data_IF_674627031962
#
_entry.id   IF_674627031962
#
_cell.length_a   1.000
_cell.length_b   1.000
_cell.length_c   1.000
_cell.angle_alpha   90.00
_cell.angle_beta   90.00
_cell.angle_gamma   90.00
#
_symmetry.space_group_name_H-M   'P 1'
#
loop_
_entity.id
_entity.type
_entity.pdbx_description
1 polymer ?
#
# COMPACT_ATOMS: atom_id res chain seq x y z
N UNK A 1 40.77 12.75 -19.32
CA UNK A 1 40.71 14.30 -19.85
C UNK A 1 39.39 14.56 -20.18
N UNK A 2 38.67 14.36 -21.11
CA UNK A 2 37.73 14.72 -21.50
C UNK A 2 36.55 14.72 -21.10
N UNK A 3 36.22 13.80 -19.78
CA UNK A 3 35.30 13.72 -19.06
C UNK A 3 35.23 14.88 -18.15
N UNK A 4 36.65 15.29 -17.13
CA UNK A 4 36.81 16.12 -16.48
C UNK A 4 36.60 17.66 -17.08
N UNK A 5 36.86 17.88 -18.38
CA UNK A 5 36.69 19.15 -19.08
C UNK A 5 34.98 19.13 -19.41
N UNK A 6 34.05 18.19 -20.00
CA UNK A 6 33.11 17.96 -19.99
C UNK A 6 32.20 18.51 -18.71
N UNK A 7 32.20 17.72 -17.02
CA UNK A 7 32.03 18.25 -16.13
C UNK A 7 32.28 20.02 -15.91
N UNK A 8 33.19 20.39 -16.03
CA UNK A 8 33.46 21.82 -15.89
C UNK A 8 32.88 22.26 -17.18
N UNK A 9 32.48 22.49 -18.22
CA UNK A 9 31.00 23.00 -19.01
C UNK A 9 30.14 22.90 -18.38
N UNK A 10 29.59 21.67 -18.39
CA UNK A 10 28.48 21.67 -17.40
C UNK A 10 28.19 22.81 -16.11
N UNK A 11 29.23 22.52 -15.15
CA UNK A 11 29.04 23.33 -13.87
C UNK A 11 29.05 24.65 -14.44
N UNK A 12 30.54 25.23 -15.99
CA UNK A 12 29.22 26.76 -16.01
C UNK A 12 28.63 27.12 -16.95
N UNK A 13 28.03 26.11 -17.50
CA UNK A 13 26.87 25.96 -18.23
C UNK A 13 25.79 26.26 -17.10
N UNK A 14 25.71 25.45 -15.67
CA UNK A 14 24.70 25.72 -14.92
C UNK A 14 24.85 27.37 -14.74
N UNK A 15 26.17 27.55 -14.27
CA UNK A 15 26.60 29.00 -13.14
C UNK A 15 26.08 30.11 -14.67
N UNK A 16 26.02 30.35 -15.64
CA UNK A 16 25.92 31.12 -16.58
C UNK A 16 24.36 31.03 -16.79
N UNK A 17 23.49 29.62 -16.67
CA UNK A 17 21.86 29.99 -16.46
C UNK A 17 21.39 30.40 -15.43
N UNK A 18 22.27 30.26 -14.11
CA UNK A 18 21.35 30.58 -12.81
C UNK A 18 22.13 32.55 -12.85
N UNK A 19 22.99 33.00 -13.24
CA UNK A 19 23.20 34.14 -13.32
C UNK A 19 22.34 35.15 -14.42
N UNK A 20 21.87 34.43 -15.31
CA UNK A 20 21.20 34.79 -16.35
C UNK A 20 19.53 35.08 -16.05
N UNK A 21 18.76 33.76 -15.16
CA UNK A 21 17.73 33.43 -14.74
C UNK A 21 18.23 34.83 -13.19
N UNK A 22 18.60 34.99 -12.64
CA UNK A 22 19.04 36.07 -11.42
C UNK A 22 19.11 36.95 -12.25
N UNK A 23 19.12 37.97 -13.21
CA UNK A 23 18.97 38.69 -14.26
C UNK A 23 17.92 39.33 -14.47
N UNK A 24 16.84 38.23 -15.27
CA UNK A 24 15.78 38.27 -15.51
C UNK A 24 14.87 38.17 -14.38
N UNK A 25 15.10 37.87 -13.21
CA UNK A 25 13.99 38.04 -12.02
C UNK A 25 14.02 39.53 -11.79
N UNK A 26 15.51 39.85 -11.75
CA UNK A 26 15.54 41.70 -11.60
C UNK A 26 14.80 42.64 -12.29
N UNK A 27 14.89 42.09 -13.59
CA UNK A 27 14.24 43.24 -14.99
C UNK A 27 12.47 42.28 -14.40
N UNK A 28 12.20 41.07 -14.15
CA UNK A 28 10.83 41.17 -13.84
C UNK A 28 10.51 41.80 -12.55
N UNK A 29 11.16 41.78 -11.88
CA UNK A 29 10.69 42.35 -10.50
C UNK A 29 10.73 44.23 -10.52
N UNK A 30 11.54 44.67 -11.50
CA UNK A 30 11.34 46.10 -12.31
C UNK A 30 10.42 46.27 -13.13
N UNK A 31 9.37 44.82 -13.63
CA UNK A 31 8.44 44.94 -14.68
C UNK A 31 9.04 45.12 -16.02
N UNK A 32 10.05 44.57 -15.82
CA UNK A 32 10.75 44.70 -17.50
C UNK A 32 10.51 42.94 -18.42
N UNK A 33 9.35 42.89 -19.14
CA UNK A 33 9.45 41.19 -19.76
C UNK A 33 10.41 41.09 -20.70
N UNK A 34 11.36 40.61 -20.58
CA UNK A 34 12.34 40.08 -21.92
C UNK A 34 12.18 39.16 -21.97
N UNK A 35 11.78 38.46 -23.20
CA UNK A 35 11.86 37.21 -24.11
C UNK A 35 12.86 36.26 -24.62
N UNK A 36 13.03 35.57 -23.53
CA UNK A 36 14.66 34.53 -24.44
C UNK A 36 14.19 33.86 -25.48
N UNK A 37 14.46 33.80 -26.30
CA UNK A 37 14.56 32.63 -27.33
C UNK A 37 16.08 32.13 -27.13
N UNK A 38 15.42 30.96 -26.87
CA UNK A 38 16.50 29.81 -26.81
C UNK A 38 16.82 28.67 -27.99
N UNK A 39 16.13 28.62 -29.11
CA UNK A 39 16.44 27.54 -29.80
C UNK A 39 16.96 28.05 -31.31
N UNK A 40 17.85 27.39 -31.75
CA UNK A 40 18.76 27.22 -32.70
C UNK A 40 17.49 26.89 -34.42
N UNK A 41 17.96 27.69 -35.34
CA UNK A 41 16.97 27.35 -36.67
C UNK A 41 16.96 25.82 -36.63
N UNK A 42 16.17 25.23 -36.77
CA UNK A 42 15.67 23.60 -37.36
C UNK A 42 16.01 23.40 -36.30
N UNK A 43 15.76 23.58 -35.03
CA UNK A 43 15.61 22.82 -33.59
C UNK A 43 14.03 22.83 -33.44
N UNK A 44 13.95 21.53 -33.34
CA UNK A 44 12.26 21.62 -32.10
C UNK A 44 12.69 21.90 -30.83
N UNK A 45 11.15 22.59 -30.82
CA UNK A 45 10.69 22.85 -29.16
C UNK A 45 10.20 21.38 -28.66
N UNK A 46 10.86 20.98 -27.98
CA UNK A 46 10.86 20.29 -26.24
C UNK A 46 9.39 20.56 -25.83
N UNK A 47 9.17 22.27 -25.71
CA UNK A 47 8.15 22.58 -24.28
C UNK A 47 7.02 23.43 -25.33
N UNK A 48 6.66 23.36 -26.30
CA UNK A 48 5.58 24.04 -27.24
C UNK A 48 5.54 22.60 -28.08
N UNK A 49 5.60 21.44 -28.22
CA UNK A 49 4.92 20.45 -28.71
C UNK A 49 5.51 19.12 -28.30
N UNK A 50 4.61 18.03 -28.41
CA UNK A 50 5.52 16.37 -27.81
C UNK A 50 6.08 16.09 -29.67
N UNK A 51 7.28 16.28 -29.29
CA UNK A 51 7.93 15.68 -30.20
C UNK A 51 7.46 13.85 -30.83
N UNK A 52 7.37 13.66 -31.87
CA UNK A 52 6.89 12.24 -32.60
C UNK A 52 5.69 12.08 -31.90
N UNK A 53 4.36 12.78 -31.34
CA UNK A 53 3.51 12.31 -31.27
C UNK A 53 2.69 10.96 -31.75
N UNK A 54 2.41 9.94 -31.22
CA UNK A 54 1.69 8.95 -31.65
C UNK A 54 0.55 8.57 -30.72
N UNK A 55 -0.64 8.84 -31.38
CA UNK A 55 -1.50 8.86 -30.68
C UNK A 55 -2.23 6.82 -30.06
N UNK A 56 -2.73 7.02 -29.00
CA UNK A 56 -3.09 5.63 -28.42
C UNK A 56 -3.77 5.16 -29.28
N UNK A 57 -3.59 3.85 -29.91
CA UNK A 57 -4.36 3.16 -30.73
C UNK A 57 -6.10 3.04 -30.07
N UNK A 58 -6.73 3.28 -31.10
CA UNK A 58 -8.40 3.52 -30.45
C UNK A 58 -8.59 1.43 -29.48
N UNK A 59 -9.34 1.43 -28.37
CA UNK A 59 -9.76 0.69 -27.51
C UNK A 59 -10.98 0.85 -27.79
N UNK A 60 -11.64 -0.81 -27.32
CA UNK A 60 -12.90 -1.03 -27.13
C UNK A 60 -13.76 -0.41 -26.30
N UNK A 61 -13.14 -0.20 -25.29
CA UNK A 61 -13.52 0.94 -23.82
C UNK A 61 -13.24 2.41 -24.37
N UNK A 62 -14.50 2.95 -23.35
CA UNK A 62 -14.42 4.69 -22.78
C UNK A 62 -13.44 4.89 -22.26
N UNK A 63 -12.83 5.96 -22.46
CA UNK A 63 -11.48 6.71 -21.43
C UNK A 63 -12.15 8.23 -21.59
N UNK A 64 -13.52 8.39 -21.31
CA UNK A 64 -13.37 9.77 -21.07
C UNK A 64 -13.33 10.16 -19.68
N UNK A 65 -13.84 9.25 -18.98
CA UNK A 65 -13.43 9.59 -17.17
C UNK A 65 -12.14 9.25 -16.63
N UNK A 66 -11.17 8.57 -17.82
CA UNK A 66 -9.55 9.04 -17.13
C UNK A 66 -9.34 10.03 -17.93
N UNK A 67 -9.56 10.85 -18.69
CA UNK A 67 -9.29 11.96 -19.44
C UNK A 67 -9.56 12.87 -18.53
N UNK A 68 -10.47 12.74 -17.68
CA UNK A 68 -11.33 14.16 -16.34
C UNK A 68 -9.96 13.92 -15.32
N UNK A 69 -10.23 12.78 -15.05
CA UNK A 69 -9.33 12.08 -14.07
C UNK A 69 -7.96 13.19 -14.21
N UNK A 70 -7.32 13.01 -15.43
CA UNK A 70 -5.58 13.22 -15.81
C UNK A 70 -5.93 14.80 -15.72
N UNK A 71 -6.77 15.35 -16.29
CA UNK A 71 -7.10 17.00 -16.19
C UNK A 71 -6.89 17.56 -14.81
N UNK A 72 -7.52 16.59 -14.06
CA UNK A 72 -8.10 17.29 -12.46
C UNK A 72 -6.67 17.03 -12.13
N UNK A 73 -5.95 15.71 -12.06
CA UNK A 73 -4.18 15.76 -11.76
C UNK A 73 -3.35 16.67 -12.53
N UNK A 74 -3.52 16.48 -13.20
CA UNK A 74 -2.50 17.81 -13.67
C UNK A 74 -3.26 19.26 -13.48
N UNK A 75 -4.37 20.19 -13.07
CA UNK A 75 -4.38 21.07 -12.44
C UNK A 75 -3.88 21.39 -10.78
N UNK A 76 -4.01 20.19 -10.56
CA UNK A 76 -3.56 19.70 -8.88
C UNK A 76 -1.77 19.49 -8.85
N UNK A 77 -1.18 19.46 -9.98
CA UNK A 77 0.50 19.82 -9.80
C UNK A 77 0.73 21.18 -9.70
N UNK A 78 1.31 20.95 -9.22
CA UNK A 78 2.53 22.10 -7.73
C UNK A 78 3.90 21.70 -8.15
N UNK A 79 4.25 22.43 -9.65
CA UNK A 79 5.98 22.20 -9.80
C UNK A 79 6.87 21.99 -9.09
N UNK A 80 6.95 23.43 -7.90
CA UNK A 80 7.69 22.75 -6.63
C UNK A 80 7.69 21.59 -5.32
N UNK A 81 6.38 21.12 -5.53
CA UNK A 81 6.80 19.28 -4.71
C UNK A 81 6.99 18.80 -5.53
N UNK A 82 6.91 18.52 -6.58
CA UNK A 82 8.04 17.45 -7.52
C UNK A 82 9.55 17.74 -7.59
N UNK A 83 9.82 19.01 -7.70
CA UNK A 83 11.26 19.28 -7.20
C UNK A 83 11.71 18.49 -6.07
N UNK A 84 11.20 19.16 -5.18
CA UNK A 84 11.76 18.54 -3.72
C UNK A 84 11.47 16.89 -3.71
N UNK A 85 10.69 16.04 -4.38
CA UNK A 85 10.69 14.57 -4.15
C UNK A 85 11.76 14.70 -4.90
N UNK A 86 12.06 14.85 -6.01
CA UNK A 86 13.29 14.16 -6.89
C UNK A 86 14.54 14.45 -6.15
N UNK A 87 14.63 16.11 -5.37
CA UNK A 87 15.81 16.19 -4.21
C UNK A 87 16.06 15.41 -3.07
N UNK A 88 14.80 14.61 -2.34
CA UNK A 88 14.55 14.07 -1.64
C UNK A 88 15.61 12.32 -1.92
N UNK A 89 15.06 11.93 -3.26
CA UNK A 89 15.38 10.73 -3.81
C UNK A 89 16.99 10.61 -3.96
N UNK A 90 17.88 11.61 -4.36
CA UNK A 90 19.06 12.27 -4.76
C UNK A 90 19.60 12.09 -3.32
N UNK A 91 19.49 12.76 -2.45
CA UNK A 91 20.13 12.80 -1.07
C UNK A 91 19.40 12.09 -0.34
N UNK A 92 18.29 10.98 -0.51
CA UNK A 92 18.02 9.93 0.55
C UNK A 92 19.65 9.23 0.47
N UNK A 93 20.54 8.81 -0.64
CA UNK A 93 21.59 8.29 -0.15
C UNK A 93 22.58 8.78 0.73
N UNK A 94 22.44 10.08 0.49
CA UNK A 94 23.66 11.02 1.06
C UNK A 94 22.74 11.47 2.67
N UNK A 95 21.74 11.02 3.20
CA UNK A 95 21.30 11.28 4.27
C UNK A 95 21.04 10.08 5.14
N UNK A 96 21.11 9.40 4.72
CA UNK A 96 21.81 7.68 5.66
C UNK A 96 22.87 8.22 5.82
N UNK A 97 23.90 8.61 4.75
CA UNK A 97 25.04 8.87 5.67
C UNK A 97 26.03 9.68 6.40
N UNK A 98 25.35 10.72 7.11
CA UNK A 98 25.36 11.81 7.67
C UNK A 98 25.49 11.46 9.60
N UNK A 99 24.73 10.12 9.75
CA UNK A 99 24.62 9.76 11.08
C UNK A 99 26.09 9.14 11.48
N UNK A 100 26.58 8.22 10.46
CA UNK A 100 28.09 7.19 10.59
C UNK A 100 28.93 8.65 10.56
N UNK A 101 29.12 9.60 10.27
CA UNK A 101 30.10 10.51 10.56
C UNK A 101 29.79 11.18 11.93
N UNK A 102 28.28 11.62 12.35
CA UNK A 102 27.92 12.18 13.83
C UNK A 102 28.53 11.01 14.73
N UNK A 103 28.73 10.08 14.39
CA UNK A 103 28.84 8.69 15.53
C UNK A 103 30.33 8.51 15.58
N UNK A 104 31.03 9.15 15.03
CA UNK A 104 32.81 9.07 15.28
C UNK A 104 33.19 9.94 16.32
N UNK A 105 32.49 11.21 16.26
CA UNK A 105 33.14 12.35 17.10
C UNK A 105 32.51 11.61 18.72
N UNK A 106 31.49 10.97 19.01
CA UNK A 106 30.96 10.53 20.56
C UNK A 106 31.52 9.76 21.01
N UNK A 107 32.57 8.60 20.52
CA UNK A 107 33.71 7.51 20.74
C UNK A 107 34.02 8.17 22.44
N UNK A 108 33.59 9.15 22.71
CA UNK A 108 34.57 9.45 24.11
C UNK A 108 33.52 9.25 25.37
N UNK A 109 32.52 9.29 25.11
CA UNK A 109 31.62 8.67 26.57
C UNK A 109 30.79 8.13 26.42
N UNK A 110 30.49 6.89 26.01
CA UNK A 110 29.12 6.01 25.89
C UNK A 110 28.95 4.67 26.50
N UNK A 111 29.63 4.81 27.46
CA UNK A 111 29.55 3.64 28.11
C UNK A 111 27.61 3.19 28.71
N UNK A 112 27.63 4.37 29.12
CA UNK A 112 25.48 4.55 29.74
C UNK A 112 24.69 4.79 28.47
N UNK A 113 25.30 5.08 27.67
CA UNK A 113 23.88 5.33 25.92
C UNK A 113 24.33 3.58 25.23
N UNK A 114 25.39 3.42 25.34
CA UNK A 114 25.22 2.10 24.56
C UNK A 114 24.58 0.65 25.72
N UNK A 115 24.47 1.02 26.57
CA UNK A 115 23.63 0.31 27.48
C UNK A 115 22.32 0.38 27.80
N UNK A 116 21.87 1.90 27.42
CA UNK A 116 20.25 2.52 27.42
C UNK A 116 20.12 2.00 25.78
N UNK A 117 20.72 1.92 25.03
CA UNK A 117 20.34 1.73 23.44
C UNK A 117 20.31 0.06 23.41
N UNK A 118 20.98 -0.72 23.95
CA UNK A 118 20.62 -2.17 24.01
C UNK A 118 19.73 -2.53 24.73
N UNK A 119 19.11 -2.06 26.11
CA UNK A 119 17.84 -2.25 26.42
C UNK A 119 16.63 -1.64 25.97
N UNK A 120 16.84 -0.82 25.02
CA UNK A 120 15.81 -0.36 24.07
C UNK A 120 15.64 -0.87 22.83
N UNK A 121 16.69 -2.13 22.19
CA UNK A 121 16.44 -2.73 21.37
C UNK A 121 16.09 -3.77 21.31
N UNK A 122 16.67 -4.18 22.90
CA UNK A 122 15.95 -5.94 23.38
C UNK A 122 14.30 -5.76 23.37
N UNK A 123 14.18 -4.29 24.03
CA UNK A 123 12.30 -3.92 24.28
C UNK A 123 11.84 -4.24 22.66
N UNK A 124 12.24 -3.70 21.83
CA UNK A 124 11.92 -3.09 20.14
C UNK A 124 12.10 -4.74 19.90
N UNK A 125 12.34 -5.88 20.23
CA UNK A 125 13.12 -7.20 19.51
C UNK A 125 11.67 -7.73 20.42
N UNK A 126 11.19 -7.80 21.64
CA UNK A 126 10.21 -8.55 22.34
C UNK A 126 8.69 -7.79 21.90
N UNK A 127 8.70 -6.80 21.62
CA UNK A 127 7.44 -6.50 20.85
C UNK A 127 7.29 -6.74 19.64
N UNK A 128 8.41 -6.65 19.12
CA UNK A 128 8.14 -7.59 17.43
C UNK A 128 7.69 -8.93 17.49
N UNK A 129 8.27 -9.37 18.10
CA UNK A 129 8.35 -10.99 18.20
C UNK A 129 6.84 -11.32 19.28
N UNK A 130 6.36 -10.42 19.98
CA UNK A 130 4.89 -10.17 20.73
C UNK A 130 4.07 -10.27 19.76
N UNK A 131 3.90 -8.72 18.69
CA UNK A 131 3.11 -8.98 17.39
C UNK A 131 2.89 -9.91 16.35
N UNK A 132 4.08 -9.95 16.30
CA UNK A 132 4.39 -11.64 15.01
C UNK A 132 3.57 -13.04 15.84
N UNK A 133 4.00 -12.95 17.18
CA UNK A 133 3.29 -14.11 17.78
C UNK A 133 1.43 -14.11 18.10
N UNK A 134 1.11 -13.06 18.30
CA UNK A 134 -0.69 -12.50 18.07
C UNK A 134 -0.96 -12.70 16.54
N UNK A 135 -0.16 -12.32 15.97
CA UNK A 135 -0.75 -12.59 14.55
C UNK A 135 -0.97 -14.52 14.00
N UNK A 136 -0.31 -15.05 14.60
CA UNK A 136 -0.24 -16.90 14.49
C UNK A 136 -1.51 -17.15 15.22
N UNK A 137 -2.16 -18.24 14.55
CA UNK A 137 -3.37 -18.75 14.93
C UNK A 137 -2.60 -19.91 16.05
N UNK A 138 -3.49 -19.93 17.47
CA UNK A 138 -2.79 -20.97 18.25
C UNK A 138 -2.96 -22.59 17.55
N UNK A 139 -1.91 -23.31 17.58
CA UNK A 139 -1.67 -24.21 17.04
C UNK A 139 -2.16 -25.37 17.51
N UNK A 140 -3.71 -25.77 17.04
CA UNK A 140 -4.52 -26.54 17.91
C UNK A 140 -4.31 -27.81 17.42
N UNK A 141 -3.53 -28.73 17.83
CA UNK A 141 -2.84 -29.79 17.56
C UNK A 141 -3.94 -31.29 18.14
N UNK A 142 -4.59 -32.53 17.22
CA UNK A 142 -4.95 -33.36 17.66
C UNK A 142 -4.38 -33.73 19.12
N UNK A 143 -5.42 -33.77 19.86
CA UNK A 143 -4.35 -34.90 20.99
C UNK A 143 -3.78 -35.50 21.18
N UNK A 144 -2.83 -35.50 21.66
CA UNK A 144 -1.98 -37.28 21.51
C UNK A 144 -2.64 -39.09 21.80
N UNK A 145 -2.20 -39.43 20.69
CA UNK A 145 -2.98 -40.48 20.63
C UNK A 145 -2.52 -41.61 21.78
N UNK A 146 -1.77 -41.51 22.43
CA UNK A 146 -0.87 -41.97 23.26
C UNK A 146 -0.71 -41.58 24.59
N UNK A 147 -1.45 -41.81 25.80
CA UNK A 147 -1.53 -41.08 27.08
C UNK A 147 -0.47 -41.56 27.84
N UNK A 148 -0.17 -40.37 28.89
CA UNK A 148 1.29 -40.43 29.51
C UNK A 148 1.66 -41.42 30.05
N UNK A 149 0.72 -43.02 30.71
CA UNK A 149 0.68 -43.91 31.14
C UNK A 149 1.62 -45.39 29.88
N UNK A 150 0.49 -44.87 28.27
CA UNK A 150 1.27 -45.74 27.84
C UNK A 150 2.63 -45.31 27.34
N UNK A 151 2.79 -44.42 27.63
CA UNK A 151 4.43 -43.79 27.21
C UNK A 151 5.07 -44.29 28.31
N UNK A 152 5.20 -43.89 29.84
CA UNK A 152 5.50 -44.92 30.51
C UNK A 152 5.62 -46.48 30.31
N UNK A 153 4.92 -46.95 30.04
CA UNK A 153 4.73 -48.25 29.13
C UNK A 153 5.64 -48.78 28.29
N UNK A 154 5.14 -48.24 27.37
CA UNK A 154 6.38 -48.13 26.16
C UNK A 154 8.33 -47.85 26.33
N UNK A 155 8.40 -47.11 27.28
CA UNK A 155 9.40 -46.51 27.70
C UNK A 155 10.01 -47.62 28.64
N UNK A 156 9.48 -48.31 29.30
CA UNK A 156 9.83 -49.35 30.36
C UNK A 156 9.64 -50.44 29.77
N UNK A 157 8.92 -50.78 28.74
CA UNK A 157 8.99 -52.04 27.86
C UNK A 157 10.46 -51.84 26.86
N UNK A 158 10.75 -50.35 26.46
CA UNK A 158 11.80 -50.46 25.48
C UNK A 158 13.25 -50.34 26.34
N UNK A 159 13.06 -50.08 27.75
CA UNK A 159 14.29 -50.08 28.19
C UNK A 159 14.22 -51.24 28.70
N UNK A 160 13.23 -52.19 29.12
CA UNK A 160 13.31 -53.75 29.20
C UNK A 160 14.11 -54.61 27.73
N UNK A 161 13.55 -54.10 27.15
CA UNK A 161 13.85 -54.71 25.29
C UNK A 161 15.61 -54.47 25.13
N UNK A 162 16.00 -53.28 25.53
CA UNK A 162 17.31 -52.68 25.70
C UNK A 162 18.09 -53.30 26.86
N UNK A 163 17.75 -53.81 27.80
CA UNK A 163 18.42 -54.05 28.57
C UNK A 163 18.56 -55.85 28.51
N UNK A 164 17.82 -56.53 27.82
CA UNK A 164 17.41 -58.02 27.19
C UNK A 164 18.85 -58.12 26.31
N UNK A 165 18.53 -56.81 25.20
CA UNK A 165 19.39 -56.67 24.45
C UNK A 165 20.98 -56.37 24.42
N UNK A 166 21.17 -56.01 25.89
CA UNK A 166 22.80 -55.04 25.79
C UNK A 166 23.59 -56.63 26.67
N UNK A 167 22.53 -57.03 27.73
CA UNK A 167 22.57 -58.54 28.78
C UNK A 167 22.81 -59.61 27.33
N UNK A 168 22.58 -60.15 26.58
CA UNK A 168 22.73 -60.71 25.75
C UNK A 168 23.71 -60.54 24.75
N UNK A 169 24.30 -59.06 24.21
CA UNK A 169 25.18 -59.09 23.32
C UNK A 169 26.54 -59.13 24.53
N UNK A 170 26.02 -58.68 25.85
CA UNK A 170 27.50 -59.12 26.84
C UNK A 170 27.67 -60.45 26.86
N UNK A 171 26.93 -61.37 26.61
CA UNK A 171 26.96 -63.09 26.81
C UNK A 171 27.89 -63.50 25.85
N UNK A 172 28.79 -64.71 25.72
CA UNK A 172 29.40 -65.31 24.58
C UNK A 172 28.63 -66.02 23.95
N UNK A 173 27.21 -66.71 24.45
CA UNK A 173 26.84 -67.57 23.79
C UNK A 173 25.89 -66.99 22.12
N UNK A 174 26.79 -66.99 20.95
CA UNK A 174 26.42 -66.72 19.97
C UNK A 174 24.86 -67.18 19.13
N UNK A 175 24.43 -68.34 19.62
CA UNK A 175 23.18 -68.89 19.43
C UNK A 175 21.75 -68.15 19.57
N UNK A 176 22.23 -67.08 21.20
CA UNK A 176 21.16 -66.35 22.21
C UNK A 176 21.09 -65.23 21.22
N UNK A 177 22.35 -64.78 20.58
CA UNK A 177 22.07 -63.38 19.91
C UNK A 177 21.05 -63.15 18.44
N UNK A 178 20.55 -64.37 18.24
CA UNK A 178 19.79 -64.13 16.78
C UNK A 178 18.33 -64.45 17.06
N UNK A 179 17.83 -65.13 18.44
CA UNK A 179 16.69 -65.00 18.67
C UNK A 179 15.96 -63.72 19.66
N UNK A 180 17.12 -62.97 19.72
CA UNK A 180 16.32 -61.45 20.19
C UNK A 180 16.35 -60.63 19.08
N UNK A 181 14.85 -60.84 18.04
CA UNK A 181 14.89 -59.74 16.96
C UNK A 181 15.25 -58.30 17.28
N UNK A 182 15.75 -57.43 16.18
CA UNK A 182 15.63 -56.26 15.98
C UNK A 182 14.40 -55.43 16.21
N UNK A 183 13.58 -55.75 16.94
CA UNK A 183 12.31 -54.79 16.39
C UNK A 183 11.68 -53.25 16.17
N UNK A 184 12.95 -52.52 16.41
CA UNK A 184 12.54 -51.42 16.61
C UNK A 184 12.26 -51.18 14.75
N UNK A 185 12.40 -51.63 13.90
CA UNK A 185 11.98 -51.08 12.43
C UNK A 185 10.89 -52.22 11.83
N UNK A 186 10.19 -52.83 12.44
CA UNK A 186 9.48 -53.84 11.64
C UNK A 186 8.29 -54.11 12.00
N UNK A 187 7.72 -53.24 12.53
CA UNK A 187 6.02 -53.29 13.22
C UNK A 187 5.18 -52.67 12.42
N UNK A 188 5.94 -51.28 11.58
CA UNK A 188 5.00 -50.05 10.89
C UNK A 188 5.63 -50.54 9.48
N UNK A 189 4.70 -51.41 8.52
CA UNK A 189 5.17 -50.81 6.93
C UNK A 189 4.75 -51.64 6.27
N UNK A 190 4.15 -53.44 6.52
CA UNK A 190 4.53 -54.61 5.37
C UNK A 190 2.75 -54.53 4.75
N UNK A 191 2.25 -53.25 4.67
CA UNK A 191 1.44 -53.81 3.05
C UNK A 191 1.76 -52.67 2.30
N UNK A 192 1.90 -53.66 0.80
CA UNK A 192 1.95 -52.37 -0.46
C UNK A 192 0.46 -51.88 -0.95
N UNK A 193 -0.27 -51.14 -0.03
CA UNK A 193 -0.92 -50.27 -0.62
C UNK A 193 -1.44 -48.92 -0.33
N UNK A 194 -0.11 -48.42 -0.40
CA UNK A 194 0.40 -46.95 -0.29
C UNK A 194 1.36 -46.37 -0.84
N UNK A 195 1.11 -45.48 -1.96
CA UNK A 195 1.72 -44.92 -2.73
C UNK A 195 3.22 -44.42 -2.02
N UNK A 196 4.25 -44.19 -2.44
CA UNK A 196 5.58 -43.73 -2.14
C UNK A 196 5.23 -42.65 -1.72
N UNK A 197 5.38 -42.48 -0.27
CA UNK A 197 5.94 -41.20 0.79
C UNK A 197 6.81 -40.76 0.07
N UNK A 198 6.39 -39.16 -0.83
CA UNK A 198 7.26 -38.25 -1.50
C UNK A 198 8.47 -37.77 -0.38
N UNK A 199 9.79 -37.80 -0.99
CA UNK A 199 11.05 -37.39 -0.33
C UNK A 199 10.66 -36.18 0.55
N UNK A 200 11.45 -35.71 1.60
CA UNK A 200 10.73 -34.43 2.26
C UNK A 200 11.89 -33.53 1.66
N UNK A 201 11.26 -32.44 0.92
CA UNK A 201 11.09 -31.56 0.34
C UNK A 201 12.37 -30.55 1.50
N UNK A 202 13.45 -30.23 1.17
CA UNK A 202 13.77 -29.31 2.44
C UNK A 202 13.57 -27.68 1.84
N UNK A 203 13.20 -27.26 3.02
CA UNK A 203 12.78 -25.83 3.29
C UNK A 203 13.52 -24.82 2.44
N UNK A 204 13.24 -24.72 0.99
CA UNK A 204 13.91 -23.55 0.32
C UNK A 204 13.57 -22.55 0.76
N UNK A 205 13.06 -22.00 1.35
CA UNK A 205 12.82 -20.41 1.67
C UNK A 205 13.95 -20.78 3.31
N UNK A 206 13.89 -21.20 3.65
CA UNK A 206 15.03 -21.04 4.98
C UNK A 206 16.80 -21.48 4.08
N UNK A 207 16.45 -22.40 3.40
CA UNK A 207 17.78 -22.20 2.64
C UNK A 207 18.03 -20.85 1.66
N UNK A 208 17.30 -20.35 0.80
CA UNK A 208 17.24 -18.94 0.48
C UNK A 208 17.90 -17.85 1.56
N UNK A 209 16.84 -17.70 2.63
CA UNK A 209 17.28 -16.77 3.48
C UNK A 209 18.62 -16.89 4.53
N UNK A 210 19.32 -18.01 3.98
CA UNK A 210 20.57 -18.54 5.07
C UNK A 210 21.31 -17.41 3.75
N UNK A 211 21.44 -18.04 2.61
CA UNK A 211 22.09 -17.47 1.23
C UNK A 211 21.81 -16.09 1.53
N UNK A 212 20.26 -15.66 1.59
CA UNK A 212 20.74 -14.17 1.46
C UNK A 212 21.34 -13.26 3.09
N UNK A 213 21.41 -13.91 3.73
CA UNK A 213 21.88 -13.37 5.10
C UNK A 213 23.61 -13.62 5.06
N UNK A 214 24.22 -14.51 4.68
CA UNK A 214 25.33 -15.00 3.42
C UNK A 214 25.56 -14.05 2.98
N UNK A 215 25.27 -13.54 2.31
CA UNK A 215 25.15 -12.08 0.69
C UNK A 215 25.31 -10.92 1.46
N UNK A 216 24.39 -10.67 2.78
CA UNK A 216 24.51 -9.33 3.83
C UNK A 216 25.59 -9.22 4.25
N UNK A 217 26.14 -10.47 4.64
CA UNK A 217 26.92 -10.28 5.78
C UNK A 217 28.79 -10.10 5.00
N UNK A 218 28.44 -10.54 4.10
CA UNK A 218 29.70 -10.32 2.97
C UNK A 218 30.39 -9.26 2.98
N UNK A 219 31.30 -8.83 3.13
CA UNK A 219 31.64 -7.42 2.60
C UNK A 219 32.54 -7.62 1.38
N UNK A 220 32.56 -6.18 0.11
CA UNK A 220 32.98 -6.57 -0.61
C UNK A 220 33.88 -7.08 -0.91
N UNK A 221 34.62 -7.45 -1.84
CA UNK A 221 35.59 -8.81 -1.99
C UNK A 221 36.84 -8.13 -2.66
N UNK A 222 36.93 -6.57 -2.84
CA UNK A 222 38.31 -5.69 -2.55
C UNK A 222 38.48 -5.64 -1.39
N UNK A 223 38.27 -5.49 -0.76
CA UNK A 223 38.52 -5.76 1.19
C UNK A 223 39.62 -7.20 1.60
N UNK A 224 39.31 -7.88 0.47
CA UNK A 224 40.20 -9.12 0.83
C UNK A 224 39.56 -10.06 1.90
N UNK A 225 39.40 -10.71 2.11
CA UNK A 225 38.48 -11.68 2.77
C UNK A 225 37.65 -13.06 2.33
N UNK A 226 37.98 -14.17 3.05
CA UNK A 226 37.39 -15.42 2.88
C UNK A 226 35.84 -15.47 2.48
N UNK A 227 35.37 -16.15 1.38
CA UNK A 227 33.80 -15.70 1.20
C UNK A 227 32.69 -17.23 2.24
N UNK A 228 32.02 -16.29 2.48
CA UNK A 228 30.72 -17.45 3.15
C UNK A 228 30.51 -18.64 3.01
N UNK A 229 30.38 -20.01 3.43
CA UNK A 229 29.93 -21.02 2.77
C UNK A 229 28.73 -20.61 2.22
N UNK A 230 28.38 -20.47 1.05
CA UNK A 230 26.70 -20.79 0.58
C UNK A 230 26.04 -22.40 0.26
N UNK A 231 25.02 -22.11 1.03
CA UNK A 231 24.52 -23.48 0.28
C UNK A 231 24.12 -23.56 -1.13
N UNK A 232 24.82 -23.89 -2.48
CA UNK A 232 24.49 -23.72 -3.82
C UNK A 232 23.99 -25.35 -4.27
N UNK A 233 23.54 -26.43 -3.59
CA UNK A 233 23.11 -27.52 -4.28
C UNK A 233 22.06 -26.84 -4.87
N UNK A 234 22.22 -26.87 -5.65
CA UNK A 234 21.11 -26.55 -7.16
C UNK A 234 19.60 -27.34 -6.86
N UNK A 235 19.47 -28.27 -5.72
CA UNK A 235 18.51 -29.15 -5.46
C UNK A 235 17.28 -28.16 -4.48
N UNK A 236 18.44 -27.66 -3.61
CA UNK A 236 17.39 -27.15 -2.34
C UNK A 236 17.04 -25.50 -2.48
N UNK A 237 17.45 -24.79 -3.01
CA UNK A 237 17.31 -23.60 -3.46
C UNK A 237 16.03 -22.91 -4.41
N UNK A 238 16.01 -23.65 -5.14
CA UNK A 238 15.08 -23.85 -6.43
C UNK A 238 15.82 -22.74 -7.57
N UNK A 239 16.53 -22.34 -7.44
CA UNK A 239 17.00 -21.41 -8.59
C UNK A 239 18.60 -22.26 -9.25
N UNK A 240 17.99 -23.20 -10.39
CA UNK A 240 18.09 -23.89 -11.02
C UNK A 240 18.50 -23.24 -12.53
N UNK A 241 17.80 -22.31 -13.17
CA UNK A 241 17.65 -21.43 -14.43
C UNK A 241 16.82 -20.47 -14.38
N UNK A 242 16.69 -19.54 -15.51
CA UNK A 242 15.59 -18.74 -15.85
C UNK A 242 14.50 -19.19 -15.77
N UNK A 243 13.79 -20.13 -15.27
CA UNK A 243 12.77 -21.00 -15.63
C UNK A 243 12.42 -20.88 -14.24
N UNK A 244 10.87 -20.52 -14.02
CA UNK A 244 10.46 -20.51 -12.04
C UNK A 244 10.70 -22.62 -12.22
N UNK A 245 11.30 -22.35 -11.36
CA UNK A 245 10.89 -24.17 -10.73
C UNK A 245 9.40 -24.68 -10.51
N UNK A 246 8.95 -25.42 -11.15
CA UNK A 246 7.62 -25.62 -11.04
C UNK A 246 7.21 -26.60 -9.74
N UNK A 247 6.51 -25.99 -8.78
CA UNK A 247 6.39 -26.84 -7.71
C UNK A 247 4.65 -27.70 -7.98
N UNK A 248 5.00 -28.96 -7.70
CA UNK A 248 4.61 -30.13 -7.48
C UNK A 248 3.36 -30.06 -6.36
N UNK A 249 2.04 -29.60 -6.96
CA UNK A 249 1.16 -29.48 -6.36
C UNK A 249 1.10 -31.16 -5.75
N UNK A 250 1.33 -31.05 -4.66
CA UNK A 250 0.98 -32.24 -3.69
C UNK A 250 -0.70 -32.30 -3.45
N UNK A 251 -1.37 -33.13 -4.26
CA UNK A 251 -2.62 -33.96 -4.16
C UNK A 251 -3.20 -34.20 -2.27
N UNK A 252 -3.94 -33.52 -2.07
CA UNK A 252 -4.38 -33.99 -0.96
C UNK A 252 -4.69 -34.90 -0.86
N UNK A 253 -4.86 -36.20 0.41
CA UNK A 253 -5.53 -37.30 0.24
C UNK A 253 -6.63 -36.99 0.79
N UNK A 254 -7.87 -37.60 -0.05
CA UNK A 254 -9.18 -37.47 0.27
C UNK A 254 -10.04 -38.18 1.24
N UNK A 255 -8.98 -39.27 2.05
CA UNK A 255 -9.48 -39.49 3.38
C UNK A 255 -9.42 -38.95 4.32
N UNK A 256 -8.72 -37.72 3.92
CA UNK A 256 -8.01 -36.61 5.44
C UNK A 256 -8.72 -35.29 5.49
N UNK A 257 -10.01 -35.53 4.91
CA UNK A 257 -10.82 -34.28 5.29
C UNK A 257 -11.29 -34.41 6.49
N UNK A 258 -12.10 -33.46 7.56
CA UNK A 258 -12.49 -33.62 8.61
C UNK A 258 -13.97 -33.79 7.85
N UNK A 259 -14.61 -35.21 8.19
CA UNK A 259 -15.75 -35.29 8.86
C UNK A 259 -16.75 -34.01 9.23
N UNK A 260 -17.50 -33.37 8.83
CA UNK A 260 -18.38 -31.94 9.37
C UNK A 260 -19.23 -32.63 10.43
N UNK A 261 -18.96 -32.44 11.80
CA UNK A 261 -19.88 -33.17 12.66
C UNK A 261 -20.87 -31.36 12.71
N UNK A 262 -22.47 -31.80 12.65
CA UNK A 262 -23.40 -30.64 12.14
C UNK A 262 -24.43 -31.47 11.94
N UNK A 263 -25.06 -31.83 12.93
CA UNK A 263 -26.67 -31.98 12.89
C UNK A 263 -27.53 -32.80 12.17
N UNK A 264 -27.91 -34.07 13.02
CA UNK A 264 -29.27 -34.60 13.12
C UNK A 264 -30.33 -33.99 13.36
N UNK A 265 -31.01 -33.69 12.25
CA UNK A 265 -32.63 -34.08 12.29
C UNK A 265 -32.93 -33.09 11.07
N UNK A 266 -33.94 -34.27 10.28
CA UNK A 266 -34.72 -33.28 9.01
C UNK A 266 -35.18 -34.60 7.72
N UNK A 267 -35.84 -35.38 7.77
CA UNK A 267 -36.02 -36.73 7.00
C UNK A 267 -36.62 -35.64 5.60
N UNK A 268 -36.28 -36.19 4.67
CA UNK A 268 -36.97 -36.12 3.28
C UNK A 268 -36.38 -35.30 2.35
N UNK A 269 -35.57 -35.42 1.48
CA UNK A 269 -35.34 -34.93 -0.22
C UNK A 269 -34.38 -35.71 -0.67
N UNK A 270 -35.22 -36.15 -1.93
CA UNK A 270 -34.19 -37.14 -2.92
C UNK A 270 -32.99 -36.50 -3.92
N UNK A 271 -32.34 -37.32 -4.06
CA UNK A 271 -30.91 -36.82 -4.73
C UNK A 271 -31.42 -36.66 -6.39
N UNK A 272 -30.07 -35.64 -6.88
CA UNK A 272 -30.27 -34.83 -8.04
C UNK A 272 -29.23 -34.43 -8.30
N UNK A 273 -27.82 -34.86 -9.22
CA UNK A 273 -27.33 -34.41 -10.31
C UNK A 273 -26.21 -34.13 -10.28
N UNK A 274 -24.73 -34.23 -10.99
CA UNK A 274 -23.37 -33.99 -10.47
C UNK A 274 -23.37 -33.06 -11.64
N UNK A 275 -23.46 -31.59 -10.86
CA UNK A 275 -22.93 -30.19 -11.55
C UNK A 275 -23.31 -29.24 -10.79
N UNK A 276 -22.49 -28.88 -9.55
CA UNK A 276 -22.11 -27.75 -9.19
C UNK A 276 -20.83 -27.84 -8.73
N UNK A 277 -19.99 -26.75 -9.02
CA UNK A 277 -18.68 -26.37 -8.61
C UNK A 277 -18.97 -25.40 -7.41
N UNK A 278 -17.94 -26.16 -6.40
CA UNK A 278 -18.55 -25.17 -4.50
C UNK A 278 -17.09 -24.20 -4.93
N UNK A 279 -18.06 -22.98 -5.56
CA UNK A 279 -17.13 -21.59 -5.52
C UNK A 279 -17.59 -20.69 -4.57
N UNK A 280 -17.53 -21.63 -3.38
CA UNK A 280 -17.91 -20.53 -2.19
C UNK A 280 -16.88 -20.37 -0.99
N UNK A 281 -15.77 -19.99 -1.34
CA UNK A 281 -14.12 -19.24 -0.27
C UNK A 281 -14.98 -19.01 0.88
N UNK A 282 -14.75 -19.43 2.03
CA UNK A 282 -14.85 -19.50 3.50
C UNK A 282 -15.04 -17.64 3.63
N UNK A 283 -15.59 -17.17 4.19
CA UNK A 283 -15.86 -15.71 4.06
C UNK A 283 -14.80 -15.38 5.14
N UNK A 284 -14.21 -13.70 4.45
CA UNK A 284 -13.47 -13.20 5.09
C UNK A 284 -13.59 -12.31 6.46
N UNK A 285 -12.98 -12.22 7.09
CA UNK A 285 -12.78 -11.48 8.70
C UNK A 285 -12.37 -10.47 8.49
N UNK A 286 -11.23 -10.02 7.29
CA UNK A 286 -11.31 -8.53 7.11
C UNK A 286 -12.46 -7.71 6.10
N UNK A 287 -12.58 -7.06 6.31
CA UNK A 287 -13.79 -6.05 5.85
C UNK A 287 -13.54 -5.89 4.64
N UNK A 288 -12.77 -6.63 3.67
CA UNK A 288 -12.25 -5.84 2.43
C UNK A 288 -12.75 -5.78 1.43
N UNK A 289 -14.29 -6.69 1.26
CA UNK A 289 -15.21 -6.36 0.02
C UNK A 289 -16.65 -5.81 0.73
N UNK A 290 -16.01 -5.07 2.14
CA UNK A 290 -17.69 -3.96 2.44
C UNK A 290 -17.92 -2.68 1.58
N UNK A 291 -16.72 -2.37 1.15
CA UNK A 291 -16.98 -1.25 0.12
C UNK A 291 -17.08 -1.09 -1.40
N UNK A 292 -17.09 -2.37 -1.77
CA UNK A 292 -17.22 -2.35 -3.25
C UNK A 292 -18.29 -2.85 -3.41
N UNK A 293 -18.81 -2.00 -4.57
CA UNK A 293 -20.61 -1.98 -4.83
C UNK A 293 -20.95 -3.30 -5.53
N UNK A 294 -19.93 -4.49 -5.72
CA UNK A 294 -19.97 -5.44 -6.35
C UNK A 294 -21.05 -6.47 -6.06
N UNK A 295 -22.00 -6.65 -4.59
CA UNK A 295 -22.78 -7.51 -4.58
C UNK A 295 -24.09 -6.95 -4.24
N UNK A 296 -24.47 -6.39 -5.14
CA UNK A 296 -25.70 -5.31 -5.14
C UNK A 296 -26.27 -6.70 -5.78
N UNK A 297 -26.50 -7.63 -4.78
CA UNK A 297 -28.22 -8.45 -5.16
C UNK A 297 -29.27 -7.63 -5.02
N UNK A 298 -29.85 -7.86 -6.29
CA UNK A 298 -31.11 -7.78 -7.23
C UNK A 298 -31.97 -7.02 -6.10
N UNK A 299 -32.69 -5.64 -6.46
CA UNK A 299 -33.60 -5.11 -5.78
C UNK A 299 -33.60 -3.98 -4.88
N UNK A 300 -32.86 -3.44 -4.33
CA UNK A 300 -33.56 -1.90 -3.49
C UNK A 300 -34.10 -1.16 -4.29
N UNK A 301 -34.76 -0.98 -3.18
CA UNK A 301 -36.49 0.58 -3.76
C UNK A 301 -35.66 1.57 -2.76
N UNK A 302 -35.64 3.02 -3.11
CA UNK A 302 -35.34 3.84 -2.56
C UNK A 302 -35.49 4.04 -1.42
N UNK A 303 -36.28 3.29 -0.45
CA UNK A 303 -37.14 3.13 0.70
C UNK A 303 -35.72 2.21 1.37
N UNK A 304 -35.48 1.51 0.82
CA UNK A 304 -34.62 0.26 1.49
C UNK A 304 -33.35 0.90 1.72
N UNK A 305 -32.61 1.58 1.03
CA UNK A 305 -31.44 2.41 0.77
C UNK A 305 -31.67 3.48 2.16
N UNK A 306 -32.55 4.06 2.13
CA UNK A 306 -32.45 5.20 3.41
C UNK A 306 -33.09 4.52 4.83
N UNK A 307 -33.48 3.10 4.79
CA UNK A 307 -33.21 2.46 6.14
C UNK A 307 -32.11 1.47 6.58
N UNK A 308 -31.30 1.35 5.31
CA UNK A 308 -29.64 1.04 5.68
C UNK A 308 -28.87 2.02 6.12
N UNK A 309 -28.94 3.00 5.72
CA UNK A 309 -28.61 4.65 6.25
C UNK A 309 -28.47 4.68 7.05
N UNK A 310 -30.04 4.90 7.62
CA UNK A 310 -30.65 4.94 9.10
C UNK A 310 -30.07 3.78 10.13
N UNK A 311 -29.89 3.07 9.80
CA UNK A 311 -29.31 1.64 10.44
C UNK A 311 -28.02 1.45 10.85
N UNK A 312 -27.30 2.32 9.72
CA UNK A 312 -25.41 2.50 9.79
C UNK A 312 -25.65 3.86 10.75
N UNK A 313 -26.41 4.80 10.76
CA UNK A 313 -25.86 6.04 11.61
C UNK A 313 -26.86 5.42 12.87
N UNK A 314 -27.55 4.87 13.21
CA UNK A 314 -27.67 4.29 14.40
C UNK A 314 -26.63 3.46 15.52
N UNK A 315 -26.09 2.65 14.56
CA UNK A 315 -24.69 1.59 14.82
C UNK A 315 -23.19 2.70 14.91
N UNK A 316 -23.40 4.10 14.39
CA UNK A 316 -22.11 4.79 14.71
C UNK A 316 -23.28 5.47 15.61
N UNK A 317 -23.78 6.18 16.07
CA UNK A 317 -24.00 7.01 16.97
C UNK A 317 -23.91 6.29 18.31
N UNK A 318 -23.99 4.70 18.58
CA UNK A 318 -24.29 3.57 19.50
C UNK A 318 -22.45 3.87 20.13
N UNK A 319 -21.54 3.51 18.60
CA UNK A 319 -20.44 3.35 19.13
C UNK A 319 -19.58 4.57 19.22
N UNK A 320 -19.76 5.96 19.00
CA UNK A 320 -19.79 7.12 19.25
C UNK A 320 -19.91 7.69 20.56
N UNK A 321 -21.62 6.99 21.33
CA UNK A 321 -21.92 6.75 22.81
C UNK A 321 -21.11 6.27 23.47
N UNK A 322 -20.32 5.25 23.03
CA UNK A 322 -19.50 4.45 23.91
C UNK A 322 -18.22 4.76 24.11
N UNK A 323 -17.95 5.80 23.40
CA UNK A 323 -16.70 6.82 23.75
C UNK A 323 -15.98 7.39 24.99
N UNK A 324 -15.71 7.03 26.12
CA UNK A 324 -15.46 7.84 26.96
C UNK A 324 -15.58 9.40 26.79
N UNK A 325 -16.16 10.12 27.46
CA UNK A 325 -16.47 10.95 27.45
C UNK A 325 -15.44 11.70 27.42
N UNK A 326 -14.22 12.84 27.22
CA UNK A 326 -13.15 13.71 27.03
C UNK A 326 -13.45 14.57 28.10
N UNK A 327 -12.03 14.17 29.44
CA UNK A 327 -11.95 14.19 30.35
C UNK A 327 -11.17 15.69 31.05
N UNK A 328 -10.60 16.67 29.49
CA UNK A 328 -9.65 17.62 29.64
C UNK A 328 -10.24 18.49 28.83
N UNK A 329 -11.20 19.31 28.92
CA UNK A 329 -11.99 20.17 27.98
C UNK A 329 -11.35 22.16 28.36
N UNK A 330 -10.55 21.40 29.72
CA UNK A 330 -9.68 23.12 29.88
C UNK A 330 -8.58 23.09 29.91
N UNK A 331 -7.84 23.28 29.03
CA UNK A 331 -6.37 23.56 28.82
C UNK A 331 -6.27 25.49 29.52
N UNK A 332 -6.17 25.28 30.45
CA UNK A 332 -6.29 27.16 31.03
C UNK A 332 -4.46 27.38 30.39
N UNK A 333 -4.28 27.60 29.60
CA UNK A 333 -2.35 28.43 29.00
C UNK A 333 -2.59 29.50 29.57
N UNK A 334 -2.17 29.62 31.37
CA UNK A 334 -1.45 30.81 31.67
C UNK A 334 -0.09 31.46 31.27
N UNK A 335 -0.15 32.27 29.87
CA UNK A 335 1.20 32.99 29.60
C UNK A 335 1.21 34.07 30.21
N UNK A 336 2.61 33.55 30.55
CA UNK A 336 3.08 34.83 31.71
C UNK A 336 3.24 36.13 30.85
N UNK A 337 2.93 37.38 31.84
CA UNK A 337 2.48 38.33 31.16
C UNK A 337 4.11 39.72 31.18
N UNK A 338 4.34 39.33 30.02
CA UNK A 338 5.46 40.94 29.70
C UNK A 338 5.29 41.27 28.58
N UNK A 339 5.21 42.70 28.54
CA UNK A 339 5.54 43.62 27.58
C UNK A 339 4.08 43.91 26.27
N UNK A 340 3.57 45.09 26.82
CA UNK A 340 2.90 45.56 25.52
C UNK A 340 3.44 46.19 24.66
N UNK A 341 3.57 46.01 23.52
CA UNK A 341 3.92 46.83 22.64
C UNK A 341 2.77 46.70 21.26
N UNK A 342 1.97 47.25 20.80
CA UNK A 342 0.79 47.45 20.24
C UNK A 342 0.36 46.16 19.04
N UNK A 343 -0.19 46.01 19.43
CA UNK A 343 -1.27 44.97 18.79
C UNK A 343 -2.56 45.62 17.68
N UNK A 344 -2.15 45.45 16.72
CA UNK A 344 -3.05 45.55 15.61
C UNK A 344 -4.10 44.36 15.68
N UNK A 345 -5.20 44.63 15.57
CA UNK A 345 -6.30 43.22 16.26
C UNK A 345 -6.32 42.79 14.69
N UNK A 346 -5.69 41.49 14.44
CA UNK A 346 -6.02 40.66 13.12
C UNK A 346 -7.23 39.96 13.89
N UNK A 347 -8.37 40.24 14.29
CA UNK A 347 -9.54 39.51 14.62
C UNK A 347 -9.25 37.71 13.82
N UNK A 348 -9.40 36.67 14.68
CA UNK A 348 -8.78 35.74 14.39
C UNK A 348 -10.24 35.34 13.26
N UNK A 349 -9.94 35.31 12.01
CA UNK A 349 -11.18 34.31 11.00
C UNK A 349 -10.64 32.95 11.46
N UNK A 350 -11.61 32.51 12.08
CA UNK A 350 -11.86 31.22 12.51
C UNK A 350 -11.91 30.83 10.85
N UNK A 351 -11.38 29.99 10.34
CA UNK A 351 -11.02 29.09 8.95
C UNK A 351 -13.01 28.26 8.87
N UNK A 352 -13.95 29.20 8.33
CA UNK A 352 -14.86 28.77 7.91
C UNK A 352 -14.97 27.32 6.97
N UNK A 353 -15.90 26.81 7.35
CA UNK A 353 -15.37 25.18 6.64
C UNK A 353 -16.14 25.36 5.02
N UNK A 354 -15.26 24.78 4.76
CA UNK A 354 -14.77 24.78 3.02
C UNK A 354 -16.23 24.64 2.45
N UNK A 355 -16.89 24.12 2.69
CA UNK A 355 -18.45 23.56 2.31
C UNK A 355 -19.41 25.08 2.67
N UNK A 356 -18.85 25.80 3.94
CA UNK A 356 -19.95 26.48 4.20
C UNK A 356 -19.71 27.99 3.28
N UNK A 357 -18.61 27.70 3.04
CA UNK A 357 -17.58 28.82 2.34
C UNK A 357 -18.24 29.02 0.51
N UNK A 358 -17.86 27.23 0.28
CA UNK A 358 -18.78 27.60 -0.99
C UNK A 358 -20.41 27.54 -1.75
N UNK A 359 -20.53 26.90 -0.79
CA UNK A 359 -22.35 27.00 -0.25
C UNK A 359 -22.65 28.40 -0.82
N UNK A 360 -21.89 29.69 -0.01
CA UNK A 360 -22.13 30.87 0.40
C UNK A 360 -21.72 31.43 -1.11
N UNK A 361 -20.70 31.34 -1.76
CA UNK A 361 -20.42 31.55 -2.96
C UNK A 361 -20.96 31.35 -4.36
N UNK A 362 -21.55 29.97 -4.01
CA UNK A 362 -22.27 29.62 -5.12
C UNK A 362 -23.88 30.19 -5.14
N UNK A 363 -24.01 30.56 -3.61
CA UNK A 363 -25.69 31.48 -3.47
C UNK A 363 -25.58 33.15 -4.44
N UNK A 364 -24.08 33.67 -3.87
CA UNK A 364 -23.91 35.01 -4.04
C UNK A 364 -24.14 34.99 -6.01
N UNK A 365 -23.55 33.51 -6.49
CA UNK A 365 -22.89 33.41 -7.62
C UNK A 365 -24.47 33.68 -8.61
N UNK A 366 -25.15 32.46 -8.08
CA UNK A 366 -26.49 32.17 -8.64
C UNK A 366 -27.57 33.51 -8.66
N UNK A 367 -27.41 33.99 -7.48
CA UNK A 367 -28.28 35.62 -7.35
C UNK A 367 -27.48 36.66 -8.17
N UNK A 368 -26.02 36.60 -8.73
CA UNK A 368 -25.91 37.43 -9.20
C UNK A 368 -26.57 37.39 -10.67
N UNK A 369 -26.47 36.19 -11.23
CA UNK A 369 -26.36 35.45 -12.42
C UNK A 369 -27.97 36.02 -12.49
N UNK A 370 -28.93 35.80 -11.51
CA UNK A 370 -30.47 36.04 -11.43
C UNK A 370 -30.46 37.50 -11.83
N UNK A 371 -29.64 38.19 -11.06
CA UNK A 371 -29.78 39.81 -11.01
C UNK A 371 -29.55 40.27 -12.31
N UNK A 372 -28.34 39.56 -13.22
CA UNK A 372 -27.86 39.82 -14.76
C UNK A 372 -28.82 39.17 -15.59
N UNK A 373 -29.99 38.55 -15.09
CA UNK A 373 -30.81 38.15 -16.63
C UNK A 373 -32.05 38.81 -16.44
N UNK A 374 -32.44 39.31 -15.18
CA UNK A 374 -33.42 40.47 -14.97
C UNK A 374 -32.86 41.51 -15.61
N UNK A 375 -31.96 41.91 -15.32
CA UNK A 375 -31.82 43.34 -16.30
C UNK A 375 -31.28 43.00 -18.00
N UNK A 376 -31.32 41.77 -18.36
CA UNK A 376 -30.93 41.73 -19.58
C UNK A 376 -32.21 42.30 -20.43
N UNK A 377 -32.41 42.19 -21.73
CA UNK A 377 -33.82 42.56 -22.64
C UNK A 377 -34.79 41.32 -22.22
N UNK A 378 -36.56 41.83 -22.34
CA UNK A 378 -37.53 41.16 -22.24
C UNK A 378 -37.23 39.65 -23.25
N UNK A 379 -36.71 39.56 -24.10
CA UNK A 379 -36.37 38.78 -25.36
C UNK A 379 -35.61 37.90 -24.72
N UNK A 380 -34.49 37.83 -24.16
CA UNK A 380 -34.23 36.75 -23.50
C UNK A 380 -34.11 36.37 -22.20
N UNK A 381 -34.93 36.63 -21.47
CA UNK A 381 -35.70 36.07 -20.47
C UNK A 381 -36.84 35.22 -21.11
N UNK A 382 -38.19 35.98 -21.75
CA UNK A 382 -38.85 34.89 -22.35
C UNK A 382 -38.51 33.41 -23.18
N UNK A 383 -37.26 33.62 -23.41
CA UNK A 383 -35.70 32.88 -24.46
C UNK A 383 -36.46 32.28 -25.82
N UNK A 384 -36.82 33.74 -26.18
CA UNK A 384 -37.49 33.67 -27.62
C UNK A 384 -36.30 32.82 -28.33
N UNK A 385 -36.55 32.32 -29.63
CA UNK A 385 -35.49 31.66 -30.60
C UNK A 385 -34.62 33.07 -31.20
N UNK A 386 -33.54 32.48 -30.95
CA UNK A 386 -32.46 33.48 -32.12
C UNK A 386 -32.33 32.99 -33.90
N UNK A 387 -32.70 34.57 -34.12
CA UNK A 387 -32.64 34.35 -35.56
C UNK A 387 -31.22 33.89 -36.22
N UNK A 388 -30.90 32.68 -37.43
CA UNK A 388 -29.52 32.20 -37.37
C UNK A 388 -29.03 33.22 -38.33
N UNK A 389 -29.50 33.98 -38.83
CA UNK A 389 -29.36 35.52 -39.92
C UNK A 389 -30.07 36.61 -39.22
N UNK A 390 -29.11 37.77 -39.24
CA UNK A 390 -29.09 39.33 -38.63
C UNK A 390 -28.48 39.54 -39.58
N UNK A 391 -29.94 40.92 -40.45
CA UNK A 391 -29.50 41.67 -41.28
C UNK A 391 -29.68 42.80 -40.46
N UNK A 392 -28.23 43.51 -40.70
CA UNK A 392 -27.68 44.75 -39.38
C UNK A 392 -28.79 45.82 -40.48
N UNK A 393 -28.21 46.01 -41.72
CA UNK A 393 -28.57 47.22 -42.80
C UNK A 393 -30.25 47.43 -42.11
N UNK A 394 -31.07 46.33 -42.37
CA UNK A 394 -32.60 46.66 -42.10
C UNK A 394 -33.17 46.91 -40.45
N UNK A 395 -32.13 46.27 -39.68
CA UNK A 395 -32.37 46.65 -38.31
C UNK A 395 -31.82 48.12 -37.95
N UNK A 396 -30.99 48.55 -38.51
CA UNK A 396 -30.90 50.16 -38.57
C UNK A 396 -31.60 51.24 -38.73
N UNK A 397 -32.11 50.63 -40.05
CA UNK A 397 -33.10 51.53 -40.88
C UNK A 397 -34.72 51.60 -39.88
N UNK A 398 -34.99 50.22 -39.38
CA UNK A 398 -36.08 50.23 -38.49
C UNK A 398 -35.74 50.87 -37.05
N UNK A 399 -34.77 50.66 -36.74
CA UNK A 399 -34.22 51.78 -35.42
C UNK A 399 -34.64 52.98 -36.03
N UNK A 400 -33.71 53.87 -36.96
CA UNK A 400 -34.17 55.24 -37.29
C UNK A 400 -35.50 55.58 -37.21
N UNK A 401 -36.41 54.54 -37.98
CA UNK A 401 -38.02 55.15 -38.24
C UNK A 401 -38.44 54.78 -36.73
N UNK A 402 -38.31 54.38 -35.92
CA UNK A 402 -38.86 54.74 -34.16
C UNK A 402 -38.45 55.78 -33.93
N UNK A 403 -39.93 56.13 -34.06
CA UNK A 403 -40.07 57.68 -33.02
C UNK A 403 -40.25 56.84 -31.20
N UNK A 404 -39.20 58.03 -30.52
CA UNK A 404 -39.61 58.02 -29.27
C UNK A 404 -40.77 58.05 -28.57
N UNK A 405 -41.59 57.42 -27.82
CA UNK A 405 -42.52 57.55 -27.51
C UNK A 405 -43.21 58.65 -26.29
N UNK A 406 -41.95 59.37 -25.94
CA UNK A 406 -42.09 59.66 -24.29
C UNK A 406 -41.96 61.56 -25.20
N UNK A 407 -41.93 61.90 -26.59
CA UNK A 407 -42.12 62.58 -27.43
C UNK A 407 -42.80 63.63 -27.86
N UNK A 408 -44.08 63.31 -27.24
CA UNK A 408 -45.66 63.51 -27.54
C UNK A 408 -46.20 64.18 -26.85
#
# INVERSE_FOLDING_TARGET
KKAKRKARERQLEESRRLAVLQKRRELKNAGINVKVTTRKKGQMDYNADIPFEKAPAPGFYDTQEELAQNERAREMFDPRKQQLANKRKGDGEEAEHPETKRMKNNKGDSGASAFAAAAKAGQQQRIREAEMSSKRRSLNLPAPQVSEGELEDIVKMGMSGERASTLAEGSENENTRGLIGNYQNQMVGATPIRTPRAPQEDDRIANELRNARARTETQSALFGGENNEMVEDSATTGYRGVTPSQKAAATPNPMATPFRNGMANGAGATPRGPGATPMRTPRDNFRLNENDGSMQLVGQTPRDVRMQEQAQRSSLRSKLASLPKPKETEFELELPEERAEAMASSSGTVAEDAGARDKRNADLAHAAAMAEFRRQTQTVQRGLPRPKVVDIDAMLKNARDSKDPIER
#
